data_IF_859777072521
#
_entry.id   IF_859777072521
#
_cell.length_a   1.000
_cell.length_b   1.000
_cell.length_c   1.000
_cell.angle_alpha   90.00
_cell.angle_beta   90.00
_cell.angle_gamma   90.00
#
_symmetry.space_group_name_H-M   'P 1'
#
loop_
_entity.id
_entity.type
_entity.pdbx_description
1 polymer ?
#
# COMPACT_ATOMS: atom_id res chain seq x y z
N UNK A 1 -21.90 -12.31 -13.64
CA UNK A 1 -20.10 -12.24 -13.88
C UNK A 1 -19.48 -12.52 -12.57
N UNK A 2 -18.80 -13.43 -12.38
CA UNK A 2 -18.33 -13.36 -11.24
C UNK A 2 -16.54 -13.00 -11.60
N UNK A 3 -16.57 -11.50 -11.07
CA UNK A 3 -14.73 -10.75 -11.07
C UNK A 3 -14.20 -11.96 -10.02
N UNK A 4 -12.95 -12.34 -11.02
CA UNK A 4 -11.66 -13.35 -10.79
C UNK A 4 -10.54 -12.29 -10.11
N UNK A 5 -10.80 -11.85 -8.42
CA UNK A 5 -9.70 -10.81 -7.86
C UNK A 5 -8.15 -12.10 -8.02
N UNK A 6 -7.59 -11.91 -8.47
CA UNK A 6 -6.10 -12.42 -8.55
C UNK A 6 -5.33 -11.47 -7.68
N UNK A 7 -5.73 -12.59 -6.29
CA UNK A 7 -4.54 -12.30 -5.52
C UNK A 7 -3.83 -12.91 -5.15
N UNK A 8 -2.17 -12.54 -5.51
CA UNK A 8 -0.95 -13.11 -5.66
C UNK A 8 0.26 -12.25 -4.54
N UNK A 9 0.35 -13.12 -3.41
CA UNK A 9 1.75 -13.24 -2.52
C UNK A 9 2.73 -13.70 -2.94
N UNK A 10 4.29 -13.38 -3.71
CA UNK A 10 5.25 -13.95 -3.83
C UNK A 10 6.33 -12.88 -2.81
N UNK A 11 7.27 -14.26 -2.48
CA UNK A 11 8.55 -13.48 -1.99
C UNK A 11 9.57 -13.49 -2.82
N UNK A 12 10.42 -12.08 -3.00
CA UNK A 12 11.16 -11.36 -4.28
C UNK A 12 12.52 -11.79 -3.50
N UNK A 13 13.10 -12.08 -4.88
CA UNK A 13 15.06 -12.09 -4.31
C UNK A 13 15.87 -12.04 -5.82
N UNK A 14 16.47 -10.79 -6.24
CA UNK A 14 17.51 -10.55 -6.45
C UNK A 14 18.10 -11.48 -7.73
N UNK A 15 18.19 -10.77 -9.28
CA UNK A 15 19.49 -10.49 -9.57
C UNK A 15 19.55 -9.30 -10.61
N UNK A 16 20.27 -8.47 -10.77
CA UNK A 16 20.88 -7.11 -11.62
C UNK A 16 19.37 -5.84 -12.12
N UNK A 17 20.29 -4.52 -11.22
CA UNK A 17 19.53 -3.42 -12.01
C UNK A 17 17.97 -3.43 -11.27
N UNK A 18 17.30 -4.08 -10.91
CA UNK A 18 15.75 -3.97 -10.27
C UNK A 18 15.99 -5.70 -9.55
N UNK A 19 15.36 -5.50 -8.33
CA UNK A 19 15.01 -6.38 -7.62
C UNK A 19 13.91 -7.37 -8.73
N UNK A 20 13.93 -8.80 -8.27
CA UNK A 20 13.71 -9.83 -9.64
C UNK A 20 11.97 -9.52 -9.09
N UNK A 21 11.49 -9.09 -8.48
CA UNK A 21 10.25 -8.70 -8.03
C UNK A 21 9.39 -7.53 -8.59
N UNK A 22 10.68 -6.39 -8.55
CA UNK A 22 9.60 -5.32 -9.59
C UNK A 22 9.76 -5.27 -11.00
N UNK A 23 10.62 -6.59 -11.76
CA UNK A 23 10.44 -6.80 -13.11
C UNK A 23 9.52 -7.49 -12.93
N UNK A 24 8.82 -8.65 -12.22
CA UNK A 24 7.77 -9.09 -11.69
C UNK A 24 6.40 -8.71 -12.07
N UNK A 25 6.43 -7.16 -10.79
CA UNK A 25 5.53 -6.85 -10.70
C UNK A 25 5.15 -5.80 -12.28
N UNK A 26 5.92 -5.46 -12.77
CA UNK A 26 6.18 -4.74 -14.17
C UNK A 26 5.66 -5.72 -15.01
N UNK A 27 5.91 -6.91 -15.30
CA UNK A 27 5.33 -7.91 -16.30
C UNK A 27 3.58 -8.10 -16.20
N UNK A 28 3.63 -8.00 -14.66
CA UNK A 28 2.01 -8.21 -14.39
C UNK A 28 1.00 -7.12 -14.86
N UNK A 29 1.63 -5.68 -14.72
CA UNK A 29 1.58 -4.71 -14.95
C UNK A 29 1.37 -4.49 -16.45
N UNK A 30 2.09 -4.93 -17.06
CA UNK A 30 1.96 -4.54 -18.51
C UNK A 30 1.16 -5.69 -19.36
N UNK A 31 1.10 -6.51 -18.94
CA UNK A 31 0.31 -7.99 -19.32
C UNK A 31 -1.57 -7.16 -18.96
N UNK A 32 -1.94 -7.15 -17.67
CA UNK A 32 -3.14 -7.24 -17.06
C UNK A 32 -3.51 -5.76 -16.46
N UNK A 33 -2.70 -4.74 -17.01
CA UNK A 33 -3.11 -3.62 -16.72
C UNK A 33 -4.39 -2.40 -16.87
N UNK A 34 -4.82 -3.31 -17.92
CA UNK A 34 -6.15 -3.09 -18.32
C UNK A 34 -7.31 -3.81 -17.84
N UNK A 35 -7.07 -4.40 -17.59
CA UNK A 35 -7.68 -6.19 -17.82
C UNK A 35 -8.01 -6.11 -15.99
N UNK A 36 -8.60 -4.79 -15.33
CA UNK A 36 -9.34 -5.19 -14.19
C UNK A 36 -8.04 -5.93 -12.50
N UNK A 37 -6.57 -6.09 -13.17
CA UNK A 37 -5.67 -5.88 -12.09
C UNK A 37 -5.63 -5.18 -10.83
N UNK A 38 -5.54 -6.00 -9.94
CA UNK A 38 -5.50 -5.69 -8.19
C UNK A 38 -4.37 -6.28 -7.75
N UNK A 39 -3.77 -4.94 -7.14
CA UNK A 39 -2.22 -5.02 -7.06
C UNK A 39 -2.16 -4.77 -5.10
N UNK A 40 -1.90 -5.68 -4.12
CA UNK A 40 -1.93 -5.24 -2.70
C UNK A 40 -0.54 -5.23 -2.44
N UNK A 41 0.12 -4.76 -1.66
CA UNK A 41 1.79 -5.06 -0.54
C UNK A 41 1.48 -3.84 0.53
N UNK A 42 2.37 -5.04 1.29
CA UNK A 42 2.86 -4.69 2.45
C UNK A 42 3.83 -4.57 2.42
N UNK A 43 4.60 -3.20 4.16
CA UNK A 43 5.76 -3.01 4.29
C UNK A 43 6.87 -2.73 3.07
N UNK A 44 7.87 -3.59 2.99
CA UNK A 44 8.69 -3.15 1.96
C UNK A 44 8.21 -3.56 0.76
N UNK A 45 7.27 -4.13 0.58
CA UNK A 45 6.76 -4.88 -0.66
C UNK A 45 6.08 -3.84 -1.53
N UNK A 46 5.63 -2.46 -0.79
CA UNK A 46 5.03 -0.96 -1.46
C UNK A 46 6.48 -0.33 -2.20
N UNK A 47 7.54 -0.42 -1.67
CA UNK A 47 8.68 0.01 -2.77
C UNK A 47 9.22 -0.99 -3.49
N UNK A 48 8.49 -2.03 -3.91
CA UNK A 48 8.33 -3.02 -5.19
C UNK A 48 7.48 -2.14 -6.07
N UNK A 49 6.28 -1.95 -5.40
CA UNK A 49 5.58 -1.56 -6.73
C UNK A 49 5.45 -0.41 -7.11
N UNK A 50 5.84 0.73 -5.93
CA UNK A 50 6.54 2.38 -6.06
C UNK A 50 7.43 2.05 -6.91
N UNK A 51 8.45 1.45 -7.14
CA UNK A 51 9.45 1.58 -8.40
C UNK A 51 9.08 1.10 -9.51
N UNK A 52 8.64 -0.19 -9.76
CA UNK A 52 7.86 -0.96 -10.39
C UNK A 52 7.20 0.51 -11.49
N UNK A 53 5.99 0.92 -10.56
CA UNK A 53 5.28 2.47 -11.30
C UNK A 53 5.91 3.18 -11.42
N UNK A 54 7.25 3.95 -11.13
CA UNK A 54 8.35 4.72 -11.60
C UNK A 54 8.82 4.44 -12.59
N UNK A 55 9.22 3.16 -12.56
CA UNK A 55 10.38 2.49 -14.27
C UNK A 55 9.00 2.70 -15.23
N UNK A 56 8.39 1.79 -15.11
CA UNK A 56 6.63 2.22 -16.49
C UNK A 56 6.10 3.51 -16.54
N UNK A 57 6.54 4.77 -15.62
CA UNK A 57 5.89 6.11 -16.06
C UNK A 57 6.59 6.67 -17.18
N UNK A 58 7.09 6.33 -18.63
CA UNK A 58 7.45 7.00 -19.32
C UNK A 58 6.57 7.23 -20.29
N UNK A 59 6.92 8.12 -21.07
CA UNK A 59 5.88 9.07 -22.09
C UNK A 59 5.05 8.35 -22.85
N UNK A 60 5.42 7.34 -23.25
CA UNK A 60 4.63 6.03 -24.15
C UNK A 60 3.83 5.17 -23.23
N UNK A 61 4.07 4.49 -22.30
CA UNK A 61 3.41 4.19 -21.61
C UNK A 61 1.97 5.30 -20.72
N UNK A 62 2.10 6.30 -20.48
CA UNK A 62 1.22 6.90 -20.28
C UNK A 62 0.27 7.42 -21.36
N UNK A 63 0.76 7.41 -22.26
CA UNK A 63 -0.04 7.46 -23.70
C UNK A 63 -0.97 6.58 -23.74
N UNK A 64 -0.34 5.17 -23.38
CA UNK A 64 -1.40 4.02 -23.82
C UNK A 64 -1.97 4.14 -22.66
N UNK A 65 -2.18 5.05 -21.43
CA UNK A 65 -2.88 4.10 -20.42
C UNK A 65 -2.85 3.35 -20.11
N UNK A 66 -1.05 2.85 -19.60
CA UNK A 66 -1.02 1.62 -19.44
C UNK A 66 -1.49 0.39 -18.63
N UNK A 67 -1.76 1.70 -17.47
CA UNK A 67 -2.65 0.87 -16.13
C UNK A 67 -4.18 1.68 -16.17
N UNK A 68 -4.96 1.45 -16.89
CA UNK A 68 -5.88 2.14 -16.80
C UNK A 68 -7.17 1.27 -15.96
N UNK A 69 -7.16 0.15 -16.14
CA UNK A 69 -7.61 -0.79 -15.10
C UNK A 69 -7.37 -1.17 -13.83
N UNK A 70 -6.40 -0.85 -13.39
CA UNK A 70 -5.51 -1.12 -12.27
C UNK A 70 -5.72 -0.61 -10.86
N UNK A 71 -6.13 -1.28 -10.13
CA UNK A 71 -6.51 -0.96 -8.52
C UNK A 71 -5.20 -1.45 -7.60
N UNK A 72 -5.02 -0.43 -7.03
CA UNK A 72 -3.47 -0.81 -5.92
C UNK A 72 -3.72 -0.28 -4.71
N UNK A 73 -3.51 -1.89 -3.65
CA UNK A 73 -4.02 -1.27 -2.04
C UNK A 73 -2.32 -1.32 -1.72
N UNK A 74 -1.85 -0.60 -0.63
CA UNK A 74 -0.49 -0.40 0.08
C UNK A 74 -0.81 -0.28 1.30
N UNK A 75 -0.70 -1.03 2.05
CA UNK A 75 -0.70 -1.08 3.85
C UNK A 75 0.56 -1.30 4.67
N UNK A 76 0.53 -1.03 5.70
CA UNK A 76 1.74 0.01 6.16
C UNK A 76 3.03 0.07 5.50
N UNK A 77 2.87 1.14 4.50
CA UNK A 77 3.93 1.13 3.04
C UNK A 77 5.25 1.95 3.74
N UNK A 78 6.38 1.36 3.31
CA UNK A 78 7.58 1.50 4.06
C UNK A 78 8.35 2.50 2.18
N UNK A 79 7.04 2.77 1.43
CA UNK A 79 7.36 3.99 0.34
C UNK A 79 6.31 5.18 0.00
N UNK A 80 6.85 6.15 -0.21
CA UNK A 80 5.91 7.40 -0.20
C UNK A 80 4.76 7.08 -1.07
N UNK A 81 3.78 7.14 -0.46
CA UNK A 81 2.34 6.37 -1.30
C UNK A 81 1.72 7.61 -2.20
N UNK A 82 2.27 8.53 -1.64
CA UNK A 82 1.48 10.10 -2.31
C UNK A 82 2.26 10.18 -3.93
N UNK A 83 3.47 9.49 -3.96
CA UNK A 83 4.37 9.81 -4.87
C UNK A 83 4.17 8.79 -6.05
N UNK A 84 4.13 7.26 -5.40
CA UNK A 84 3.52 6.33 -5.97
C UNK A 84 2.01 6.64 -7.09
N UNK A 85 1.51 7.04 -6.11
CA UNK A 85 0.04 7.89 -7.04
C UNK A 85 0.10 8.72 -8.00
N UNK A 86 0.77 9.36 -8.17
CA UNK A 86 0.92 10.17 -8.82
C UNK A 86 1.87 9.52 -10.30
N UNK A 87 2.39 8.34 -9.85
CA UNK A 87 3.24 7.44 -11.19
C UNK A 87 1.56 6.89 -11.77
N UNK A 88 1.03 6.20 -10.74
CA UNK A 88 0.01 5.42 -10.84
C UNK A 88 -0.95 6.05 -11.53
N UNK A 89 -1.59 7.84 -11.09
CA UNK A 89 -2.97 8.31 -11.95
C UNK A 89 -2.01 8.85 -13.21
N UNK A 90 -0.76 9.13 -13.71
CA UNK A 90 -0.25 8.73 -14.85
C UNK A 90 -0.46 8.09 -16.05
N UNK A 91 0.05 6.83 -15.53
CA UNK A 91 -0.18 5.39 -15.73
C UNK A 91 -1.65 5.21 -15.85
N UNK A 92 -2.47 5.67 -15.12
CA UNK A 92 -3.77 5.08 -15.88
C UNK A 92 -4.84 6.29 -16.59
N UNK A 93 -4.39 7.41 -16.82
CA UNK A 93 -5.51 8.66 -17.23
C UNK A 93 -4.20 9.78 -18.07
N UNK A 94 -2.76 9.15 -18.43
CA UNK A 94 -2.02 10.35 -19.13
C UNK A 94 -1.63 11.36 -18.22
N UNK A 95 -2.09 11.92 -17.24
CA UNK A 95 -1.90 13.15 -15.87
C UNK A 95 -2.26 12.88 -15.06
N UNK A 96 -2.34 13.95 -14.07
CA UNK A 96 -2.51 13.94 -12.75
C UNK A 96 -4.01 13.76 -12.58
N UNK A 97 -4.05 12.98 -11.38
CA UNK A 97 -5.43 13.10 -11.59
C UNK A 97 -6.40 14.12 -10.39
N UNK A 98 -7.57 14.60 -10.54
CA UNK A 98 -8.50 15.65 -9.98
C UNK A 98 -9.28 15.00 -9.04
N UNK A 99 -10.17 14.22 -9.02
CA UNK A 99 -10.66 13.33 -8.12
C UNK A 99 -10.04 11.88 -7.03
N UNK A 100 -10.44 11.05 -6.22
CA UNK A 100 -10.04 10.26 -5.62
C UNK A 100 -10.24 8.51 -6.52
N UNK A 101 -10.40 8.98 -7.84
CA UNK A 101 -10.59 7.61 -8.53
C UNK A 101 -9.54 6.96 -8.94
N UNK A 102 -9.47 6.01 -8.45
CA UNK A 102 -8.31 4.90 -8.94
C UNK A 102 -6.95 5.36 -8.26
N UNK A 103 -7.30 6.33 -7.54
CA UNK A 103 -6.06 6.32 -6.07
C UNK A 103 -5.68 5.42 -5.34
N UNK A 104 -4.43 5.43 -5.24
CA UNK A 104 -4.13 4.21 -4.31
C UNK A 104 -4.97 4.08 -2.99
N UNK A 105 -5.22 2.93 -2.59
CA UNK A 105 -5.74 2.70 -1.23
C UNK A 105 -4.69 2.37 0.02
N UNK A 106 -4.72 3.39 0.79
CA UNK A 106 -3.69 2.66 2.21
C UNK A 106 -4.53 2.62 3.07
N UNK A 107 -3.55 1.69 4.06
CA UNK A 107 -4.30 1.92 5.49
C UNK A 107 -2.78 1.72 6.15
N UNK A 108 -2.38 2.86 7.29
CA UNK A 108 -1.20 2.78 7.44
C UNK A 108 -1.54 3.43 9.36
N UNK A 109 -0.95 2.50 10.57
CA UNK A 109 -1.15 3.27 11.68
C UNK A 109 0.25 4.04 12.33
N UNK A 110 -1.04 5.11 12.96
CA UNK A 110 -0.01 6.28 12.85
C UNK A 110 1.22 6.10 13.95
N UNK A 111 1.32 4.58 15.01
CA UNK A 111 2.54 4.05 15.45
C UNK A 111 3.46 3.21 14.97
N UNK A 112 2.96 3.16 13.18
CA UNK A 112 4.05 1.82 12.86
C UNK A 112 5.13 2.67 12.10
N UNK A 113 6.48 2.62 12.74
CA UNK A 113 7.59 3.43 12.03
C UNK A 113 7.78 3.45 11.05
N UNK A 114 7.52 2.20 10.21
CA UNK A 114 8.05 2.00 8.65
C UNK A 114 6.64 2.88 8.03
N UNK A 115 5.66 3.00 8.36
CA UNK A 115 4.79 3.55 7.26
C UNK A 115 5.00 5.06 7.72
N UNK A 116 4.99 5.68 8.77
CA UNK A 116 4.77 7.13 9.81
C UNK A 116 5.99 7.87 10.22
N UNK A 117 7.40 7.45 10.19
CA UNK A 117 8.45 7.99 10.28
C UNK A 117 9.06 9.07 8.89
N UNK A 118 9.14 10.18 8.63
CA UNK A 118 9.25 10.54 7.44
C UNK A 118 10.78 11.01 7.62
N UNK A 119 11.59 10.98 8.47
CA UNK A 119 12.99 10.31 8.31
C UNK A 119 13.78 9.54 7.79
N UNK A 120 12.62 8.18 8.08
CA UNK A 120 13.72 6.94 7.78
C UNK A 120 12.93 6.05 5.86
N UNK A 121 11.25 6.42 6.19
CA UNK A 121 10.75 5.49 5.19
C UNK A 121 9.50 6.22 5.46
N UNK A 122 8.63 6.51 3.87
CA UNK A 122 6.96 6.83 4.00
C UNK A 122 7.04 7.81 3.42
N UNK A 123 7.11 8.05 5.03
CA UNK A 123 6.16 9.68 5.80
C UNK A 123 4.50 9.53 5.30
N UNK A 124 3.91 8.49 5.13
CA UNK A 124 2.73 8.30 4.49
C UNK A 124 1.54 8.82 5.70
N UNK A 125 0.89 9.45 6.01
CA UNK A 125 -0.74 9.74 6.58
C UNK A 125 -1.29 8.84 7.05
N UNK A 126 -1.35 8.36 8.13
CA UNK A 126 -2.30 7.26 8.84
C UNK A 126 -3.63 7.28 9.07
N UNK A 127 -4.22 6.19 8.27
CA UNK A 127 -5.90 6.18 8.58
C UNK A 127 -6.35 5.53 9.28
N UNK A 128 -5.29 4.74 10.70
CA UNK A 128 -5.85 4.77 12.07
C UNK A 128 -4.48 4.89 13.37
N UNK A 129 -5.15 4.98 14.37
CA UNK A 129 -4.50 4.93 15.96
C UNK A 129 -4.61 4.24 17.01
N UNK A 130 -5.44 2.85 16.32
CA UNK A 130 -6.21 2.22 17.22
C UNK A 130 -5.19 1.61 17.96
N UNK A 131 -5.62 1.22 19.57
CA UNK A 131 -4.78 0.82 20.75
C UNK A 131 -5.64 0.25 21.73
N UNK A 132 -6.59 -0.76 21.44
CA UNK A 132 -7.01 -0.71 22.09
C UNK A 132 -7.26 -1.20 23.91
N UNK A 133 -5.69 -1.64 23.59
CA UNK A 133 -5.20 -2.52 25.04
C UNK A 133 -4.18 -1.05 26.04
N UNK A 134 -3.98 0.16 25.57
CA UNK A 134 -3.44 1.34 26.05
C UNK A 134 -1.95 0.98 25.72
N UNK A 135 -1.08 0.22 24.73
CA UNK A 135 -0.16 -0.75 25.28
C UNK A 135 0.95 0.65 24.98
N UNK A 136 2.31 0.76 25.85
CA UNK A 136 2.70 1.50 25.83
C UNK A 136 4.25 1.78 24.09
N UNK A 137 4.69 3.19 23.98
CA UNK A 137 5.75 3.04 23.06
C UNK A 137 6.43 1.75 22.90
N UNK A 138 7.06 1.33 23.44
CA UNK A 138 8.09 0.55 24.33
C UNK A 138 7.89 -0.81 23.28
N UNK A 139 6.43 -0.99 24.08
CA UNK A 139 5.78 -2.20 23.86
C UNK A 139 4.94 -2.90 22.84
N UNK A 140 4.79 -1.46 21.73
CA UNK A 140 4.67 -1.79 20.62
C UNK A 140 5.17 -1.54 19.04
N UNK A 141 6.87 -1.03 19.80
CA UNK A 141 7.82 -1.46 18.95
C UNK A 141 8.58 -2.81 19.33
N UNK A 142 8.95 -3.08 20.31
CA UNK A 142 8.76 -4.77 21.03
C UNK A 142 7.87 -5.50 19.91
N UNK A 143 6.81 -5.69 19.58
CA UNK A 143 5.96 -6.38 19.14
C UNK A 143 6.02 -6.29 17.49
N UNK A 144 6.46 -5.06 17.29
CA UNK A 144 6.97 -5.34 15.46
C UNK A 144 7.97 -5.93 15.08
N UNK A 145 9.08 -6.32 15.88
CA UNK A 145 10.10 -7.30 16.28
C UNK A 145 10.19 -8.39 16.60
N UNK A 146 9.48 -8.83 17.74
CA UNK A 146 9.01 -9.81 18.32
C UNK A 146 7.74 -10.80 18.44
N UNK A 147 6.96 -10.59 17.89
CA UNK A 147 5.45 -10.93 17.49
C UNK A 147 4.80 -10.93 16.56
N UNK A 148 3.84 -11.86 16.14
CA UNK A 148 3.21 -11.79 14.88
C UNK A 148 1.79 -10.93 14.74
N UNK A 149 1.34 -10.32 16.08
CA UNK A 149 0.52 -8.77 15.76
C UNK A 149 1.26 -7.74 15.93
N UNK A 150 1.07 -6.58 15.52
CA UNK A 150 1.55 -5.44 16.24
C UNK A 150 0.64 -4.71 14.85
N UNK A 151 0.75 -3.21 15.13
CA UNK A 151 0.54 -1.81 14.42
C UNK A 151 0.88 -2.12 12.89
N UNK A 152 2.39 -3.17 12.88
CA UNK A 152 2.64 -3.05 11.17
C UNK A 152 2.04 -4.07 10.60
N UNK A 153 1.33 -5.23 11.38
CA UNK A 153 1.44 -6.65 10.72
C UNK A 153 -0.11 -7.00 10.74
N UNK A 154 -1.03 -5.75 11.33
CA UNK A 154 -2.41 -5.85 11.72
C UNK A 154 -3.30 -5.20 10.91
N UNK A 155 -2.85 -4.66 9.67
CA UNK A 155 -3.68 -4.46 8.18
C UNK A 155 -4.89 -5.38 7.82
N UNK A 156 -5.75 -4.85 7.24
CA UNK A 156 -6.75 -5.28 6.39
C UNK A 156 -7.73 -6.20 6.79
N UNK A 157 -7.56 -7.23 6.41
CA UNK A 157 -8.15 -8.90 7.20
C UNK A 157 -7.71 -9.14 8.40
N UNK A 158 -7.09 -8.47 8.95
CA UNK A 158 -6.40 -8.93 10.52
C UNK A 158 -6.83 -10.00 10.95
N UNK A 159 -6.20 -10.62 11.92
CA UNK A 159 -6.04 -12.33 12.43
C UNK A 159 -7.02 -11.67 13.78
N UNK A 160 -7.49 -12.83 14.05
CA UNK A 160 -7.94 -12.76 15.57
C UNK A 160 -7.50 -12.58 16.58
N UNK A 161 -5.94 -12.71 16.34
CA UNK A 161 -4.88 -12.40 17.78
C UNK A 161 -4.52 -10.74 17.26
N UNK A 162 -4.74 -10.60 16.56
CA UNK A 162 -4.83 -8.67 16.87
C UNK A 162 -5.60 -7.80 17.20
N UNK A 163 -7.23 -8.74 17.44
CA UNK A 163 -7.98 -8.82 18.05
C UNK A 163 -7.55 -8.55 19.88
N UNK A 164 -7.23 -10.04 19.77
CA UNK A 164 -6.82 -10.33 21.52
C UNK A 164 -5.61 -9.28 21.74
N UNK A 165 -5.13 -8.87 21.12
CA UNK A 165 -3.72 -8.09 21.50
C UNK A 165 -3.59 -6.28 21.66
N UNK A 166 -5.00 -6.31 20.71
CA UNK A 166 -5.36 -4.77 21.46
C UNK A 166 -5.37 -3.83 19.79
N UNK A 167 -4.77 -4.41 19.08
CA UNK A 167 -4.40 -4.09 17.34
C UNK A 167 -5.94 -3.86 17.07
N UNK A 168 -7.16 -4.38 17.02
CA UNK A 168 -8.46 -4.65 16.57
C UNK A 168 -9.16 -4.58 17.20
N UNK A 169 -10.67 -4.22 17.31
CA UNK A 169 -11.82 -4.39 17.68
C UNK A 169 -12.25 -6.08 16.99
N UNK A 170 -13.07 -6.35 18.86
CA UNK A 170 -13.88 -7.66 18.07
C UNK A 170 -14.91 -7.81 17.13
N UNK A 171 -15.65 -6.31 16.69
CA UNK A 171 -16.61 -6.24 15.78
C UNK A 171 -16.14 -6.35 14.54
N UNK A 172 -14.79 -5.69 14.25
CA UNK A 172 -14.14 -4.95 13.06
C UNK A 172 -13.09 -6.09 12.70
N UNK A 173 -13.52 -7.23 11.68
CA UNK A 173 -13.33 -7.97 10.69
C UNK A 173 -13.24 -7.49 9.42
N UNK A 174 -13.40 -6.62 9.24
CA UNK A 174 -13.70 -4.83 8.11
C UNK A 174 -12.58 -5.00 7.36
N UNK A 175 -12.22 -4.61 6.07
CA UNK A 175 -11.02 -3.52 5.57
C UNK A 175 -11.14 -2.12 5.82
N UNK A 176 -11.77 -1.40 7.40
CA UNK A 176 -12.64 -0.77 7.37
C UNK A 176 -11.73 0.52 7.93
N UNK A 177 -10.07 0.38 7.79
CA UNK A 177 -9.51 1.83 7.98
C UNK A 177 -8.71 1.95 6.78
N UNK A 178 -9.17 1.68 5.31
CA UNK A 178 -8.54 2.31 4.19
C UNK A 178 -9.24 3.04 4.01
N UNK A 179 -8.47 4.29 2.78
CA UNK A 179 -8.60 5.37 2.65
C UNK A 179 -7.98 5.54 1.47
N UNK A 180 -8.25 6.57 0.40
CA UNK A 180 -6.99 6.38 -0.45
C UNK A 180 -6.38 8.14 -0.10
N UNK A 181 -5.14 7.85 -0.63
CA UNK A 181 -4.19 8.66 -0.41
C UNK A 181 -4.17 10.17 -0.77
N UNK A 182 -5.36 10.30 -2.12
CA UNK A 182 -5.52 11.53 -2.57
C UNK A 182 -6.36 12.47 -1.38
N UNK A 183 -7.39 11.64 -1.00
CA UNK A 183 -8.27 11.75 0.08
C UNK A 183 -7.53 12.49 1.39
N UNK A 184 -6.21 11.65 1.94
CA UNK A 184 -5.86 11.98 3.11
C UNK A 184 -5.03 13.37 2.72
N UNK A 185 -4.25 13.73 1.35
CA UNK A 185 -3.61 14.52 1.28
C UNK A 185 -3.88 16.02 1.57
N UNK A 186 -5.43 16.05 0.58
CA UNK A 186 -6.50 16.95 0.56
C UNK A 186 -7.07 17.64 1.77
N UNK A 187 -7.10 16.04 2.52
CA UNK A 187 -7.48 16.67 4.19
C UNK A 187 -6.31 17.59 4.94
N UNK A 188 -5.31 17.02 4.64
CA UNK A 188 -3.88 17.95 5.47
C UNK A 188 -3.48 19.39 4.78
N UNK A 189 -4.16 19.56 3.75
CA UNK A 189 -3.63 20.69 3.18
C UNK A 189 -2.78 20.99 2.05
N UNK A 190 -2.24 19.60 1.37
CA UNK A 190 -1.46 19.15 0.25
C UNK A 190 -1.78 19.27 -1.22
#
# INVERSE_FOLDING_TARGET
MAGYEKMFETSFGNLLGMDNSSLQAMNIMKQYGKDDLYLGSHSRGTLTLSNALKALNTEDNRAKKLLSGTTIKMVGPAADVTRADGYLSQLQMGKERTTSDGSIRIENHASDPVGSMPILLGGNPATTSENNLNKGWVARISDIFGDTSSVHNCYGLGQKQCVTDGYRTKVDLKMGNEETIFNLNKSKGE
#
